data_IF_103895979074
#
_entry.id   IF_103895979074
#
_cell.length_a   1.000
_cell.length_b   1.000
_cell.length_c   1.000
_cell.angle_alpha   90.00
_cell.angle_beta   90.00
_cell.angle_gamma   90.00
#
_symmetry.space_group_name_H-M   'P 1'
#
loop_
_entity.id
_entity.type
_entity.pdbx_description
1 polymer ?
#
# COMPACT_ATOMS: atom_id res chain seq x y z
N UNK A 1 48.75 1.15 6.23
CA UNK A 1 47.35 0.98 6.43
C UNK A 1 46.36 1.14 6.36
N UNK A 2 45.25 1.04 5.23
CA UNK A 2 44.29 1.78 5.27
C UNK A 2 42.96 0.97 4.85
N UNK A 3 42.28 0.93 6.55
CA UNK A 3 41.11 1.00 5.87
C UNK A 3 40.50 2.15 5.19
N UNK A 4 39.65 1.69 3.77
CA UNK A 4 38.04 1.88 3.77
C UNK A 4 37.31 0.87 2.61
N UNK A 5 36.49 0.06 3.05
CA UNK A 5 34.75 0.85 2.55
C UNK A 5 34.02 -0.29 3.50
N UNK A 6 33.06 0.71 4.51
CA UNK A 6 31.75 0.22 4.66
C UNK A 6 30.83 0.15 3.46
N UNK A 7 31.10 -1.31 2.66
CA UNK A 7 30.03 -1.70 1.80
C UNK A 7 28.27 -0.90 1.96
N UNK A 8 27.76 -0.37 2.23
CA UNK A 8 26.33 -0.16 2.71
C UNK A 8 25.37 -1.20 1.71
N UNK A 9 25.87 -2.53 2.06
CA UNK A 9 25.11 -3.68 1.50
C UNK A 9 23.33 -3.19 1.73
N UNK A 10 23.13 -3.29 0.97
CA UNK A 10 21.22 -3.25 1.35
C UNK A 10 20.69 -4.93 1.21
N UNK A 11 20.34 -4.93 2.53
CA UNK A 11 19.66 -6.56 2.54
C UNK A 11 19.26 -7.23 1.68
N UNK A 12 19.88 -8.15 1.49
CA UNK A 12 19.43 -8.88 0.41
C UNK A 12 17.90 -9.07 -0.14
N UNK A 13 17.37 -9.47 0.74
CA UNK A 13 15.57 -9.33 0.89
C UNK A 13 15.22 -7.96 0.29
N UNK A 14 15.80 -7.26 0.78
CA UNK A 14 15.05 -5.28 -0.42
C UNK A 14 15.45 -5.43 -1.38
N UNK A 15 16.42 -6.09 -1.71
CA UNK A 15 17.06 -5.67 -3.37
C UNK A 15 15.67 -6.78 -4.14
N UNK A 16 16.23 -8.23 -3.34
CA UNK A 16 15.47 -9.24 -3.95
C UNK A 16 13.42 -8.75 -4.43
N UNK A 17 13.06 -7.65 -3.57
CA UNK A 17 11.75 -7.23 -3.13
C UNK A 17 11.54 -6.53 -4.29
N UNK A 18 12.74 -5.01 -4.56
CA UNK A 18 12.80 -4.60 -5.70
C UNK A 18 12.33 -4.83 -6.79
N UNK A 19 13.53 -5.68 -7.08
CA UNK A 19 13.91 -6.28 -8.52
C UNK A 19 12.50 -7.19 -8.66
N UNK A 20 11.75 -8.29 -8.13
CA UNK A 20 10.72 -8.55 -7.81
C UNK A 20 9.19 -8.05 -7.98
N UNK A 21 9.30 -6.94 -7.45
CA UNK A 21 8.06 -5.90 -7.68
C UNK A 21 8.06 -4.76 -8.77
N UNK A 22 9.19 -4.36 -9.46
CA UNK A 22 9.74 -3.27 -10.14
C UNK A 22 8.70 -3.32 -11.39
N UNK A 23 8.66 -4.38 -12.30
CA UNK A 23 7.36 -4.25 -13.64
C UNK A 23 6.26 -3.95 -12.85
N UNK A 24 5.76 -4.86 -11.72
CA UNK A 24 4.17 -5.02 -11.65
C UNK A 24 4.08 -3.51 -10.89
N UNK A 25 4.96 -2.83 -10.07
CA UNK A 25 5.03 -1.63 -9.57
C UNK A 25 4.62 -0.38 -10.97
N UNK A 26 5.33 -0.54 -12.00
CA UNK A 26 5.20 0.02 -13.43
C UNK A 26 3.97 -0.08 -14.04
N UNK A 27 3.64 -1.24 -14.60
CA UNK A 27 2.42 -1.34 -14.84
C UNK A 27 0.91 -0.85 -13.87
N UNK A 28 1.26 -1.28 -12.71
CA UNK A 28 -0.21 -0.88 -11.99
C UNK A 28 -0.16 0.79 -12.25
N UNK A 29 1.12 1.43 -12.13
CA UNK A 29 1.03 3.04 -12.22
C UNK A 29 0.68 3.48 -13.11
N UNK A 30 0.71 2.97 -14.84
CA UNK A 30 0.85 3.56 -16.35
C UNK A 30 -0.63 3.28 -16.03
N UNK A 31 -1.85 2.41 -15.36
CA UNK A 31 -3.24 2.12 -15.52
C UNK A 31 -3.78 2.91 -14.34
N UNK A 32 -3.29 3.73 -13.25
CA UNK A 32 -3.84 4.33 -12.65
C UNK A 32 -4.20 5.68 -13.06
N UNK A 33 -5.31 6.49 -12.92
CA UNK A 33 -5.81 7.55 -13.82
C UNK A 33 -5.44 8.92 -12.79
N UNK A 34 -4.79 8.86 -12.10
CA UNK A 34 -4.02 9.91 -11.24
C UNK A 34 -3.43 11.04 -12.02
N UNK A 35 -2.97 10.67 -13.32
CA UNK A 35 -2.37 11.40 -14.29
C UNK A 35 -3.19 11.82 -15.70
N UNK A 36 -4.69 11.47 -15.65
CA UNK A 36 -5.15 10.96 -16.88
C UNK A 36 -6.25 12.20 -16.95
N UNK A 37 -6.16 12.69 -18.09
CA UNK A 37 -6.80 14.33 -17.97
C UNK A 37 -8.40 14.59 -17.79
N UNK A 38 -8.60 13.41 -18.06
CA UNK A 38 -10.28 13.36 -17.83
C UNK A 38 -10.97 12.42 -16.34
N UNK A 39 -9.75 12.64 -15.75
CA UNK A 39 -9.83 12.51 -14.11
C UNK A 39 -10.64 13.64 -13.67
N UNK A 40 -12.15 13.53 -13.44
CA UNK A 40 -12.49 14.12 -12.07
C UNK A 40 -12.64 13.48 -10.66
N UNK A 41 -13.91 14.62 -9.85
CA UNK A 41 -13.82 14.02 -8.75
C UNK A 41 -15.11 12.72 -8.25
N UNK A 42 -15.58 12.59 -8.97
CA UNK A 42 -16.64 11.37 -9.31
C UNK A 42 -15.77 10.10 -9.54
N UNK A 43 -15.00 10.06 -10.48
CA UNK A 43 -13.84 8.70 -10.78
C UNK A 43 -12.78 9.02 -9.52
N UNK A 44 -12.58 9.73 -9.18
CA UNK A 44 -11.69 9.66 -7.71
C UNK A 44 -12.43 8.90 -6.51
N UNK A 45 -13.23 9.62 -6.42
CA UNK A 45 -13.97 9.06 -5.59
C UNK A 45 -14.31 7.52 -5.25
N UNK A 46 -14.72 6.82 -7.06
CA UNK A 46 -14.83 5.89 -6.76
C UNK A 46 -13.40 4.78 -7.08
N UNK A 47 -12.77 5.54 -7.34
CA UNK A 47 -11.10 5.33 -6.65
C UNK A 47 -10.90 4.50 -5.45
N UNK A 48 -10.88 5.84 -4.23
CA UNK A 48 -10.84 5.84 -3.11
C UNK A 48 -11.80 4.69 -2.65
N UNK A 49 -13.34 4.48 -2.92
CA UNK A 49 -14.01 3.59 -2.83
C UNK A 49 -13.60 2.15 -3.24
N UNK A 50 -12.66 1.34 -4.11
CA UNK A 50 -11.85 0.82 -4.49
C UNK A 50 -10.40 0.31 -3.22
N UNK A 51 -10.18 1.27 -3.71
CA UNK A 51 -9.02 1.00 -2.05
C UNK A 51 -9.40 0.68 -1.17
N UNK A 52 -10.46 1.77 -0.38
CA UNK A 52 -11.36 0.90 0.62
C UNK A 52 -11.79 -0.35 0.90
N UNK A 53 -11.92 -0.70 -0.13
CA UNK A 53 -12.62 -2.16 -0.53
C UNK A 53 -11.19 -3.30 -0.67
N UNK A 54 -10.63 -2.76 -0.75
CA UNK A 54 -9.29 -3.51 -1.18
C UNK A 54 -8.68 -3.50 0.34
N UNK A 55 -8.15 -2.63 0.56
CA UNK A 55 -7.06 -2.27 2.10
C UNK A 55 -8.58 -2.70 3.41
N UNK A 56 -9.56 -2.60 3.62
CA UNK A 56 -10.35 -3.05 4.87
C UNK A 56 -9.96 -4.64 5.05
N UNK A 57 -10.52 -5.25 4.14
CA UNK A 57 -10.25 -7.08 4.17
C UNK A 57 -9.17 -7.16 4.72
N UNK A 58 -8.10 -6.75 4.18
CA UNK A 58 -6.37 -7.14 3.69
C UNK A 58 -6.13 -6.76 5.13
N UNK A 59 -6.03 -5.72 5.39
CA UNK A 59 -5.75 -5.21 7.10
C UNK A 59 -6.52 -5.62 8.00
N UNK A 60 -7.77 -6.18 7.75
CA UNK A 60 -8.65 -6.92 9.00
C UNK A 60 -7.98 -8.71 8.79
N UNK A 61 -7.44 -9.36 7.21
CA UNK A 61 -7.15 -10.26 7.13
C UNK A 61 -5.48 -10.63 7.90
N UNK A 62 -4.48 -9.51 7.88
CA UNK A 62 -3.52 -8.75 8.43
C UNK A 62 -3.52 -9.49 9.98
N UNK A 63 -4.29 -8.64 10.57
CA UNK A 63 -4.87 -8.81 11.70
C UNK A 63 -4.66 -10.23 12.35
N UNK A 64 -5.79 -10.45 11.64
CA UNK A 64 -6.63 -11.80 12.21
C UNK A 64 -5.34 -13.26 11.82
N UNK A 65 -4.83 -12.98 10.71
CA UNK A 65 -3.67 -14.06 10.80
C UNK A 65 -2.90 -14.51 11.89
N UNK A 66 -2.73 -13.29 12.81
CA UNK A 66 -1.65 -13.70 14.00
C UNK A 66 -0.22 -14.01 13.55
N UNK A 67 0.09 -13.76 12.15
CA UNK A 67 1.47 -14.30 11.63
C UNK A 67 2.26 -13.00 11.28
N UNK A 68 1.71 -11.72 11.47
CA UNK A 68 2.70 -10.57 11.67
C UNK A 68 3.87 -10.46 12.57
N UNK A 69 5.16 -10.95 12.15
CA UNK A 69 6.08 -11.25 12.77
C UNK A 69 6.14 -9.68 14.42
N UNK A 70 6.50 -10.48 15.75
CA UNK A 70 6.72 -9.26 17.22
C UNK A 70 7.62 -8.43 16.25
N UNK A 71 7.04 -6.56 16.59
CA UNK A 71 7.96 -5.71 17.12
C UNK A 71 7.64 -4.93 15.54
N UNK A 72 6.36 -4.93 15.17
CA UNK A 72 5.74 -4.21 14.01
C UNK A 72 4.21 -3.89 14.46
N UNK A 73 4.34 -2.01 15.02
CA UNK A 73 3.34 -1.63 15.28
C UNK A 73 2.10 -1.60 13.72
N UNK A 74 0.91 -2.37 13.98
CA UNK A 74 0.30 -2.63 13.40
C UNK A 74 -0.91 -1.60 13.46
N UNK A 75 -1.46 -1.07 14.75
CA UNK A 75 -2.11 -0.04 14.59
C UNK A 75 -2.15 1.12 14.19
N UNK A 76 -0.70 2.07 14.30
CA UNK A 76 -0.14 2.87 13.90
C UNK A 76 -0.42 3.08 12.47
N UNK A 77 -0.76 1.49 12.13
CA UNK A 77 0.09 1.63 10.11
C UNK A 77 -1.06 0.94 9.53
N UNK A 78 -2.39 0.67 10.05
CA UNK A 78 -3.41 0.80 9.23
C UNK A 78 -4.17 2.06 8.64
N UNK A 79 -4.30 2.47 7.13
CA UNK A 79 -4.99 3.11 6.57
C UNK A 79 -6.48 3.21 6.27
N UNK A 80 -7.22 2.08 6.68
CA UNK A 80 -8.59 2.18 6.61
C UNK A 80 -9.28 2.71 7.40
N UNK A 81 -8.39 3.38 8.32
CA UNK A 81 -9.15 4.63 9.48
C UNK A 81 -9.31 5.86 8.35
N UNK A 82 -8.16 6.22 7.77
CA UNK A 82 -8.30 7.13 6.80
C UNK A 82 -8.90 7.40 5.48
N UNK A 83 -8.92 6.26 4.63
CA UNK A 83 -10.28 5.29 3.62
C UNK A 83 -11.23 5.94 3.89
N UNK A 84 -11.68 5.19 5.34
CA UNK A 84 -13.00 5.96 5.44
C UNK A 84 -13.34 6.98 6.22
N UNK A 85 -12.62 8.04 6.66
CA UNK A 85 -12.70 9.39 6.67
C UNK A 85 -12.47 10.04 5.51
N UNK A 86 -11.96 9.82 4.63
CA UNK A 86 -12.02 10.62 3.57
C UNK A 86 -13.06 9.96 2.52
N UNK A 87 -13.54 8.87 2.56
CA UNK A 87 -15.17 8.65 1.98
C UNK A 87 -16.29 9.54 2.62
N UNK A 88 -16.31 9.92 3.65
CA UNK A 88 -17.25 10.51 4.68
C UNK A 88 -16.56 12.22 4.13
N UNK A 89 -15.85 12.42 4.21
CA UNK A 89 -15.20 13.86 3.45
C UNK A 89 -16.09 14.12 2.30
N UNK A 90 -15.85 13.15 0.86
CA UNK A 90 -16.36 12.82 -0.61
C UNK A 90 -18.15 12.50 -0.50
N UNK A 91 -18.58 12.65 0.70
CA UNK A 91 -20.18 13.17 1.01
C UNK A 91 -20.94 11.41 0.93
N UNK A 92 -20.09 10.09 1.53
CA UNK A 92 -20.76 9.22 1.45
C UNK A 92 -21.51 8.78 2.95
N UNK A 93 -22.56 8.37 3.49
CA UNK A 93 -23.13 8.10 4.52
C UNK A 93 -22.15 6.78 5.24
N UNK A 94 -21.84 6.48 6.40
CA UNK A 94 -21.65 5.95 7.16
C UNK A 94 -22.04 4.28 6.17
N UNK A 95 -23.58 3.93 6.14
CA UNK A 95 -23.99 2.94 5.84
C UNK A 95 -23.87 2.47 4.41
N UNK A 96 -23.64 3.63 3.58
CA UNK A 96 -23.17 3.49 2.03
C UNK A 96 -21.85 2.96 2.22
N UNK A 97 -20.47 3.59 2.79
CA UNK A 97 -19.52 3.00 3.08
C UNK A 97 -19.31 1.20 3.54
N UNK A 98 -19.83 1.24 4.42
CA UNK A 98 -19.95 -0.49 4.94
C UNK A 98 -20.97 -1.17 4.11
N UNK A 99 -21.29 -1.03 2.93
CA UNK A 99 -21.83 -1.57 2.21
C UNK A 99 -20.89 -1.59 0.52
N UNK A 100 -20.15 -1.01 0.87
CA UNK A 100 -19.28 -1.37 -0.78
C UNK A 100 -18.66 -2.43 -0.44
N UNK A 101 -18.38 -2.90 -1.74
CA UNK A 101 -17.97 -4.19 -1.94
C UNK A 101 -16.63 -4.32 -1.88
N UNK A 102 -16.10 -5.49 -1.21
CA UNK A 102 -14.86 -5.71 -0.69
C UNK A 102 -14.39 -6.58 -1.48
N UNK A 103 -12.41 -6.67 -1.54
CA UNK A 103 -11.99 -7.86 -2.20
C UNK A 103 -12.19 -9.26 -1.46
N UNK A 104 -12.90 -9.48 -2.02
CA UNK A 104 -12.93 -11.39 -1.60
C UNK A 104 -11.44 -12.20 -1.86
N UNK A 105 -10.90 -11.97 -2.93
CA UNK A 105 -9.65 -12.43 -3.47
C UNK A 105 -8.37 -11.64 -3.05
N UNK A 106 -8.18 -11.71 -1.46
CA UNK A 106 -6.64 -11.38 -1.38
C UNK A 106 -5.87 -12.39 -1.64
N UNK A 107 -4.09 -11.89 -1.51
CA UNK A 107 -3.29 -12.09 -1.47
C UNK A 107 -3.00 -13.50 -0.19
N UNK A 108 -2.60 -14.76 -0.45
CA UNK A 108 -2.32 -16.05 0.70
C UNK A 108 -1.84 -15.28 1.79
N UNK A 109 -2.01 -15.38 3.35
CA UNK A 109 -1.30 -14.77 4.40
C UNK A 109 -0.85 -16.44 4.98
N UNK A 110 -0.23 -17.27 3.86
CA UNK A 110 0.22 -18.17 4.69
C UNK A 110 1.37 -18.34 6.23
N UNK A 111 1.85 -17.31 6.17
CA UNK A 111 3.67 -17.37 6.55
C UNK A 111 3.89 -15.97 7.36
N UNK A 112 4.38 -15.89 8.07
CA UNK A 112 5.15 -14.38 8.68
C UNK A 112 5.77 -14.36 7.43
N UNK A 113 6.30 -14.57 6.46
CA UNK A 113 7.25 -14.02 5.38
C UNK A 113 6.26 -13.64 3.95
N UNK A 114 4.85 -14.35 4.32
CA UNK A 114 4.10 -13.68 3.74
C UNK A 114 3.42 -12.52 4.32
N UNK A 115 3.12 -12.24 5.25
CA UNK A 115 2.34 -11.42 5.39
C UNK A 115 3.66 -9.90 5.44
N UNK A 116 4.84 -10.47 5.37
CA UNK A 116 5.72 -9.13 5.33
C UNK A 116 5.85 -8.42 4.11
N UNK A 117 5.57 -9.72 2.86
CA UNK A 117 5.43 -9.26 1.76
C UNK A 117 4.36 -8.33 0.97
N UNK A 118 2.95 -8.78 1.86
CA UNK A 118 2.34 -8.05 1.75
C UNK A 118 2.31 -6.46 2.57
N UNK A 119 3.41 -6.31 4.11
CA UNK A 119 3.17 -5.10 4.35
C UNK A 119 4.43 -4.49 3.51
N UNK A 120 5.21 -4.81 2.93
CA UNK A 120 6.02 -4.06 2.11
C UNK A 120 5.06 -3.52 0.94
N UNK A 121 4.42 -3.82 0.36
CA UNK A 121 3.41 -3.41 -0.79
C UNK A 121 2.69 -1.70 0.01
N UNK A 122 1.92 -2.41 1.06
CA UNK A 122 1.47 -1.51 1.54
C UNK A 122 1.88 -0.01 1.92
N UNK A 123 3.53 -0.60 3.03
CA UNK A 123 4.36 0.87 3.35
C UNK A 123 4.79 1.40 2.18
N UNK A 124 5.10 0.81 1.18
CA UNK A 124 6.10 0.87 -0.31
C UNK A 124 4.90 2.31 -0.46
N UNK A 125 3.43 1.78 -0.96
CA UNK A 125 2.60 2.69 -1.33
C UNK A 125 2.18 3.86 -0.81
N UNK A 126 2.73 4.40 0.45
CA UNK A 126 2.35 5.48 0.86
C UNK A 126 3.51 6.47 -0.01
N UNK A 127 4.74 5.87 -0.58
CA UNK A 127 5.60 7.02 -0.61
C UNK A 127 4.91 7.74 -2.13
N UNK A 128 4.63 6.95 -3.16
CA UNK A 128 3.96 7.98 -4.01
C UNK A 128 2.91 8.59 -3.97
N UNK A 129 2.39 8.19 -2.88
CA UNK A 129 1.04 9.40 -2.59
C UNK A 129 1.59 10.89 -2.44
N UNK A 130 2.94 11.26 -1.87
CA UNK A 130 2.92 12.50 -1.97
C UNK A 130 3.30 13.11 -3.20
N UNK A 131 3.30 12.20 -4.26
CA UNK A 131 3.52 13.34 -5.27
C UNK A 131 1.59 13.28 -5.95
N UNK A 132 1.32 12.44 -5.59
CA UNK A 132 -0.88 12.26 -6.22
C UNK A 132 -1.11 13.20 -5.34
N UNK A 133 -1.26 13.69 -4.09
CA UNK A 133 -1.55 14.52 -3.51
C UNK A 133 -1.63 15.98 -4.02
N UNK A 134 -0.36 16.27 -4.70
CA UNK A 134 -0.16 17.67 -4.78
C UNK A 134 -0.70 17.70 -6.00
N UNK A 135 -0.52 16.54 -6.98
CA UNK A 135 -1.50 16.20 -8.19
C UNK A 135 -3.23 16.62 -8.12
N UNK A 136 -3.83 15.78 -7.19
CA UNK A 136 -5.08 15.86 -6.74
C UNK A 136 -5.74 17.46 -6.38
N UNK A 137 -4.43 18.08 -5.39
CA UNK A 137 -5.14 19.32 -5.12
C UNK A 137 -4.94 20.16 -6.00
N UNK A 138 -4.09 20.20 -7.03
CA UNK A 138 -3.92 21.09 -8.11
C UNK A 138 -5.42 20.84 -9.20
N UNK A 139 -6.01 19.58 -9.00
CA UNK A 139 -7.08 19.58 -10.14
C UNK A 139 -8.31 19.34 -10.00
N UNK A 140 -8.27 18.79 -8.42
CA UNK A 140 -9.28 18.21 -8.14
C UNK A 140 -10.05 19.25 -6.63
N UNK A 141 -9.34 19.92 -6.00
CA UNK A 141 -9.44 20.87 -4.95
C UNK A 141 -8.85 19.66 -4.06
N UNK A 142 -8.32 18.73 -4.19
CA UNK A 142 -8.64 17.67 -2.86
C UNK A 142 -7.45 17.64 -1.95
N UNK A 143 -7.61 17.93 -0.80
CA UNK A 143 -6.16 17.57 0.42
C UNK A 143 -6.80 17.03 1.14
N UNK A 144 -5.89 16.85 2.04
CA UNK A 144 -5.96 16.28 3.28
C UNK A 144 -7.57 16.30 4.43
N UNK A 145 -8.03 17.68 4.17
CA UNK A 145 -8.97 17.33 5.12
C UNK A 145 -10.28 17.92 4.32
N UNK A 146 -10.28 17.34 2.97
CA UNK A 146 -11.58 17.17 2.11
C UNK A 146 -11.94 15.85 1.07
N UNK A 147 -11.17 14.70 1.27
CA UNK A 147 -10.89 13.44 0.90
C UNK A 147 -9.67 12.72 0.22
N UNK A 148 -8.82 13.41 0.40
CA UNK A 148 -7.01 13.17 0.07
C UNK A 148 -6.40 12.96 1.22
N UNK A 149 -6.81 12.65 2.48
CA UNK A 149 -5.63 12.52 3.38
C UNK A 149 -4.92 10.63 3.60
N UNK A 150 -5.49 10.21 2.59
CA UNK A 150 -5.16 9.00 2.32
C UNK A 150 -3.85 8.71 1.65
N UNK A 151 -3.95 9.77 0.49
CA UNK A 151 -2.41 10.24 -0.40
C UNK A 151 -1.79 11.14 0.58
N UNK A 152 -1.67 11.24 2.08
CA UNK A 152 -1.13 11.61 2.96
C UNK A 152 -1.07 11.10 4.05
N UNK A 153 -1.43 9.67 4.18
CA UNK A 153 -1.92 8.85 5.41
C UNK A 153 -1.11 9.26 6.57
N UNK A 154 0.44 9.58 6.39
CA UNK A 154 1.58 9.74 7.26
C UNK A 154 2.19 10.92 7.61
N UNK A 155 1.85 11.85 6.75
CA UNK A 155 1.67 13.38 6.22
C UNK A 155 3.61 13.52 6.49
N UNK A 156 3.91 14.09 7.01
CA UNK A 156 5.81 14.57 7.25
C UNK A 156 6.39 13.29 8.19
N UNK A 157 5.74 12.02 8.11
CA UNK A 157 6.42 10.67 8.92
C UNK A 157 6.48 10.24 7.98
N UNK A 158 5.88 10.21 6.45
CA UNK A 158 5.72 9.08 5.75
C UNK A 158 7.35 8.60 5.38
N UNK A 159 8.41 9.50 5.34
CA UNK A 159 9.87 8.83 5.17
C UNK A 159 10.22 8.28 6.18
N UNK A 160 10.23 8.53 7.66
CA UNK A 160 10.49 7.49 9.31
C UNK A 160 10.07 6.57 8.62
N UNK A 161 7.98 6.62 8.53
CA UNK A 161 7.56 5.52 8.81
C UNK A 161 8.17 4.10 7.68
N UNK A 162 8.64 4.46 6.74
CA UNK A 162 9.40 3.86 5.50
C UNK A 162 10.61 3.25 6.36
N UNK A 163 11.85 4.19 6.22
CA UNK A 163 12.67 3.56 6.87
C UNK A 163 12.31 2.74 8.53
N UNK A 164 11.71 3.40 9.16
CA UNK A 164 11.22 1.79 10.32
C UNK A 164 10.83 0.87 10.08
N UNK A 165 10.06 0.49 8.60
CA UNK A 165 9.71 -0.38 8.40
C UNK A 165 10.75 -1.00 7.46
N UNK A 166 11.47 -1.04 7.16
CA UNK A 166 12.85 -1.12 6.18
C UNK A 166 14.03 -1.58 6.97
N UNK A 167 14.20 -0.66 8.67
CA UNK A 167 14.77 -1.20 9.61
C UNK A 167 14.14 -2.87 10.38
N UNK A 168 13.10 -2.48 10.28
CA UNK A 168 12.06 -3.64 10.64
C UNK A 168 12.19 -5.23 9.91
N UNK A 169 12.44 -4.74 8.55
CA UNK A 169 12.41 -5.68 7.59
C UNK A 169 14.03 -6.30 7.39
N UNK A 170 15.20 -5.77 7.74
CA UNK A 170 16.37 -6.14 7.79
C UNK A 170 16.64 -6.77 9.05
N UNK A 171 15.79 -6.98 10.17
CA UNK A 171 16.08 -8.04 11.16
C UNK A 171 15.20 -9.35 10.70
N UNK A 172 14.89 -9.15 9.83
CA UNK A 172 13.83 -10.61 9.82
C UNK A 172 14.91 -11.78 9.23
N UNK A 173 14.60 -12.99 9.42
CA UNK A 173 15.07 -14.28 9.05
C UNK A 173 15.75 -14.03 7.34
N UNK A 174 16.83 -14.16 6.83
CA UNK A 174 17.59 -13.92 5.69
C UNK A 174 17.43 -15.02 5.51
N UNK A 175 17.05 -16.07 5.12
CA UNK A 175 17.03 -17.65 4.15
C UNK A 175 16.31 -17.51 3.49
N UNK A 176 16.35 -18.19 1.91
CA UNK A 176 16.56 -18.56 0.82
C UNK A 176 14.66 -18.62 0.59
N UNK A 177 14.80 -19.88 1.23
CA UNK A 177 12.94 -19.54 1.15
C UNK A 177 12.08 -19.00 2.06
N UNK A 178 12.32 -17.98 3.34
CA UNK A 178 11.36 -16.78 3.32
C UNK A 178 11.76 -15.88 2.61
N UNK A 179 13.17 -15.36 1.87
CA UNK A 179 13.27 -14.57 1.17
C UNK A 179 11.85 -14.44 -0.55
N UNK A 180 12.08 -15.85 -0.26
CA UNK A 180 10.73 -16.26 -1.64
C UNK A 180 9.46 -15.86 -1.34
N UNK A 181 9.31 -16.45 -0.26
CA UNK A 181 7.80 -16.01 0.21
C UNK A 181 7.38 -15.19 0.14
N UNK A 182 8.27 -14.07 0.97
CA UNK A 182 8.20 -12.50 0.87
C UNK A 182 7.97 -11.72 -0.64
N UNK A 183 9.06 -12.35 -1.39
CA UNK A 183 8.82 -11.79 -2.93
C UNK A 183 7.18 -11.76 -3.31
N UNK A 184 7.06 -13.28 -3.22
CA UNK A 184 5.83 -13.86 -3.73
C UNK A 184 4.37 -13.36 -3.51
N UNK A 185 4.42 -13.51 -1.72
CA UNK A 185 3.68 -12.06 -1.60
C UNK A 185 3.24 -11.06 -1.81
N UNK A 186 4.14 -10.13 -2.13
CA UNK A 186 4.71 -8.47 -2.58
C UNK A 186 3.94 -9.19 -3.72
N UNK A 187 4.25 -9.52 -4.89
CA UNK A 187 3.71 -9.87 -6.15
C UNK A 187 2.32 -10.17 -6.10
N UNK A 188 2.12 -11.31 -5.41
CA UNK A 188 0.71 -11.48 -5.01
C UNK A 188 0.10 -10.67 -4.43
N UNK A 189 -0.02 -9.69 -3.66
CA UNK A 189 -0.40 -8.28 -3.51
C UNK A 189 -0.60 -7.50 -4.64
N UNK A 190 0.14 -7.11 -5.27
CA UNK A 190 0.21 -6.18 -6.59
C UNK A 190 -1.18 -7.03 -7.53
N UNK A 191 -1.13 -7.93 -7.70
CA UNK A 191 -1.90 -9.05 -8.90
C UNK A 191 -3.24 -8.86 -8.06
N UNK A 192 -3.20 -9.23 -7.04
CA UNK A 192 -4.48 -8.93 -6.61
C UNK A 192 -4.94 -7.92 -6.38
N UNK A 193 -4.57 -6.55 -6.15
CA UNK A 193 -4.83 -5.15 -6.12
C UNK A 193 -5.42 -4.64 -7.61
N UNK A 194 -4.38 -4.79 -8.82
CA UNK A 194 -5.07 -4.43 -10.13
C UNK A 194 -5.82 -5.21 -10.13
N UNK A 195 -6.20 -6.24 -10.34
CA UNK A 195 -7.21 -7.22 -10.53
C UNK A 195 -8.77 -6.69 -9.83
N UNK A 196 -8.66 -6.26 -8.48
CA UNK A 196 -9.41 -5.40 -7.83
C UNK A 196 -10.22 -4.15 -8.43
N UNK A 197 -9.11 -3.52 -8.41
CA UNK A 197 -9.09 -1.79 -9.18
C UNK A 197 -9.61 -2.37 -10.74
N UNK A 198 -9.38 -2.83 -11.77
CA UNK A 198 -10.02 -3.55 -12.86
C UNK A 198 -11.62 -4.13 -12.90
N UNK A 199 -11.58 -4.97 -11.93
CA UNK A 199 -13.35 -5.45 -11.83
C UNK A 199 -14.06 -4.22 -11.12
N UNK A 200 -13.37 -3.67 -10.45
CA UNK A 200 -14.03 -1.68 -10.34
C UNK A 200 -14.12 -0.82 -11.07
N UNK A 201 -13.67 -1.20 -12.33
CA UNK A 201 -13.45 -0.50 -13.52
C UNK A 201 -13.12 1.29 -13.11
N UNK A 202 -11.92 1.56 -12.40
CA UNK A 202 -11.79 2.37 -11.72
C UNK A 202 -9.91 2.39 -12.28
N UNK A 203 -9.49 1.58 -12.93
CA UNK A 203 -8.43 1.74 -14.13
C UNK A 203 -8.47 2.20 -15.59
N UNK A 204 -7.43 2.66 -16.05
CA UNK A 204 -7.28 2.91 -17.48
C UNK A 204 -7.97 1.97 -18.49
#
# INVERSE_FOLDING_TARGET
>A
MPTPHQTSTTPTLLQDLRTGTATLHVALEQRLPFFCAQLDTAWYQRLIQAYYGFYQPLEAALHASGLVPQGYDTQQRLKTPTLFADLRALGLDAASIEALPRCEHLPPLASAGACLGVLYVLEGATLGGQILRREMARRLDLDADNGGAFLDVYGAATGRRWKDFLDYLGRMPDDASTRRHVVSAAQSTFACFERWLDRREVLL
#
